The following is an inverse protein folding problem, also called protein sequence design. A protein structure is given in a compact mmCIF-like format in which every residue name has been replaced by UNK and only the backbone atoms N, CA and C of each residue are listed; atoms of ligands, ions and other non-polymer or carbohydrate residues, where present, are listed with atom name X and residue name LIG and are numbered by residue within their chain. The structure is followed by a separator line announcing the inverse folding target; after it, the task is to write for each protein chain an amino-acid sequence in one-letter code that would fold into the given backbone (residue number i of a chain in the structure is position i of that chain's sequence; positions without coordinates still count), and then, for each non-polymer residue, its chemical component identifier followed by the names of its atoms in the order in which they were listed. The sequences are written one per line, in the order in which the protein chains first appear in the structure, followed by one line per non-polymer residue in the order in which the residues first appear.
data_IF_278077719582
#
_entry.id   IF_278077719582
#
_cell.length_a   1.000
_cell.length_b   1.000
_cell.length_c   1.000
_cell.angle_alpha   90.00
_cell.angle_beta   90.00
_cell.angle_gamma   90.00
#
_symmetry.space_group_name_H-M   'P 1'
#
loop_
_entity.id
_entity.type
_entity.pdbx_description
1 polymer ?
#
# COMPACT_ATOMS: atom_id res chain seq x y z
N UNK A 1 23.69 -14.37 -20.33
CA UNK A 1 22.12 -14.80 -20.18
C UNK A 1 21.90 -13.94 -18.69
N UNK A 2 21.30 -13.12 -18.40
CA UNK A 2 21.27 -12.92 -17.37
C UNK A 2 20.02 -12.53 -16.81
N UNK A 3 19.99 -13.96 -15.64
CA UNK A 3 18.49 -13.56 -15.27
C UNK A 3 18.20 -12.80 -14.32
N UNK A 4 17.01 -12.00 -15.05
CA UNK A 4 15.95 -11.08 -14.73
C UNK A 4 15.64 -11.80 -13.10
N UNK A 5 16.08 -11.40 -11.92
CA UNK A 5 15.26 -11.74 -10.75
C UNK A 5 13.60 -11.16 -11.24
N UNK A 6 12.74 -11.78 -10.93
CA UNK A 6 11.83 -11.42 -11.16
C UNK A 6 11.16 -10.14 -10.13
N UNK A 7 11.70 -8.78 -10.55
CA UNK A 7 11.24 -7.33 -10.20
C UNK A 7 10.09 -7.79 -9.54
N UNK A 8 9.91 -8.19 -8.12
CA UNK A 8 8.61 -8.24 -7.53
C UNK A 8 7.87 -7.38 -7.47
N UNK A 9 6.29 -7.50 -8.84
CA UNK A 9 5.41 -6.87 -9.24
C UNK A 9 4.87 -6.17 -8.23
N UNK A 10 4.93 -5.05 -8.24
CA UNK A 10 4.49 -4.08 -7.45
C UNK A 10 2.90 -4.07 -7.49
N UNK A 11 2.56 -4.78 -6.08
CA UNK A 11 0.93 -4.65 -5.62
C UNK A 11 0.59 -3.49 -5.11
N UNK A 12 -0.67 -2.52 -5.87
CA UNK A 12 -1.38 -1.62 -5.64
C UNK A 12 -2.35 -2.07 -4.05
N UNK A 13 -1.78 -1.37 -3.28
CA UNK A 13 -1.82 -1.55 -1.77
C UNK A 13 -2.91 -0.78 -1.48
N UNK A 14 -4.33 -1.07 -0.78
CA UNK A 14 -4.83 0.34 0.07
C UNK A 14 -4.66 0.09 1.37
N UNK A 15 -4.33 1.24 1.95
CA UNK A 15 -4.15 0.90 3.89
C UNK A 15 -5.29 2.42 4.21
N UNK A 16 -6.40 1.27 4.66
CA UNK A 16 -7.27 2.54 5.71
C UNK A 16 -6.71 2.57 6.89
N UNK A 17 -6.47 3.64 7.89
CA UNK A 17 -6.48 3.79 9.03
C UNK A 17 -7.45 4.87 9.33
N UNK A 18 -6.83 5.50 10.81
CA UNK A 18 -7.92 5.84 11.56
C UNK A 18 -6.80 7.59 11.94
N UNK A 19 -7.09 8.06 11.68
CA UNK A 19 -6.15 9.40 12.27
C UNK A 19 -6.87 10.03 13.34
N UNK A 20 -5.87 10.44 14.66
CA UNK A 20 -6.82 11.19 15.67
C UNK A 20 -6.44 12.67 15.26
N UNK A 21 -6.72 13.51 14.85
CA UNK A 21 -6.29 15.16 15.35
C UNK A 21 -7.06 15.48 16.15
N UNK A 22 -6.75 16.98 16.50
CA UNK A 22 -7.01 17.41 18.15
C UNK A 22 -8.34 17.57 19.01
N UNK A 23 -9.45 17.55 17.96
CA UNK A 23 -10.54 17.23 18.23
C UNK A 23 -11.88 16.41 17.25
N UNK A 24 -10.90 15.72 16.99
CA UNK A 24 -12.29 14.51 15.89
C UNK A 24 -11.22 13.46 15.83
N UNK A 25 -11.90 12.35 15.35
CA UNK A 25 -11.14 11.08 14.59
C UNK A 25 -11.55 11.33 13.21
N UNK A 26 -10.61 10.84 12.58
CA UNK A 26 -11.11 10.83 11.20
C UNK A 26 -10.67 9.46 10.61
N UNK A 27 -11.31 8.21 9.47
CA UNK A 27 -10.83 7.17 8.86
C UNK A 27 -10.48 7.77 7.40
N UNK A 28 -8.82 7.78 6.73
CA UNK A 28 -8.90 7.78 5.81
C UNK A 28 -7.89 6.53 5.03
N UNK A 29 -8.00 6.68 4.01
CA UNK A 29 -7.63 5.33 3.12
C UNK A 29 -6.72 5.90 2.06
N UNK A 30 -5.28 5.41 2.18
CA UNK A 30 -4.11 6.00 1.09
C UNK A 30 -3.99 4.32 0.16
N UNK A 31 -3.51 4.86 -1.40
CA UNK A 31 -3.38 3.68 -1.45
C UNK A 31 -1.93 3.92 -1.70
N UNK A 32 -0.96 2.88 -1.58
CA UNK A 32 0.57 2.51 -1.84
C UNK A 32 0.98 1.53 -2.25
N UNK A 33 1.85 1.63 -3.57
CA UNK A 33 2.60 0.60 -4.25
C UNK A 33 3.39 -0.21 -3.35
N UNK A 34 3.73 -1.46 -3.15
CA UNK A 34 4.34 -2.09 -2.36
C UNK A 34 4.28 -3.57 -2.51
N UNK A 35 5.39 -4.48 -2.15
CA UNK A 35 5.81 -5.55 -2.84
C UNK A 35 4.72 -6.75 -2.12
N UNK A 36 5.08 -6.49 -0.65
CA UNK A 36 3.70 -7.07 0.26
C UNK A 36 2.93 -6.16 1.33
N UNK A 37 2.28 -7.00 2.43
CA UNK A 37 1.76 -6.24 3.18
C UNK A 37 2.77 -5.46 4.39
N UNK A 38 3.38 -6.66 4.48
CA UNK A 38 4.59 -5.76 6.04
C UNK A 38 5.17 -4.79 4.56
N UNK A 39 5.28 -4.42 3.53
CA UNK A 39 6.32 -3.36 2.77
C UNK A 39 5.31 -2.20 3.03
N UNK A 40 3.96 -3.01 2.62
CA UNK A 40 3.16 -1.60 2.18
C UNK A 40 2.79 -1.04 4.19
N UNK A 41 2.76 -1.38 4.82
CA UNK A 41 2.66 -0.94 6.21
C UNK A 41 4.10 -0.21 6.72
N UNK A 42 5.10 -0.39 6.23
CA UNK A 42 6.62 0.28 6.30
C UNK A 42 6.18 1.04 6.05
N UNK A 43 6.33 1.66 4.28
CA UNK A 43 5.80 2.50 3.95
C UNK A 43 4.91 3.64 4.48
N UNK A 44 4.02 2.83 4.76
CA UNK A 44 2.54 3.75 5.54
C UNK A 44 2.86 4.33 6.62
N UNK A 45 3.68 3.79 7.71
CA UNK A 45 4.39 4.17 8.73
C UNK A 45 5.21 5.09 8.64
N UNK A 46 6.04 5.31 7.31
CA UNK A 46 7.04 6.47 7.24
C UNK A 46 6.60 7.64 6.87
N UNK A 47 4.91 7.29 6.04
CA UNK A 47 4.49 8.35 5.58
C UNK A 47 3.60 8.86 7.04
N UNK A 48 3.17 8.60 7.55
CA UNK A 48 2.02 8.65 8.47
C UNK A 48 2.97 7.96 10.00
N UNK A 49 4.30 8.65 10.58
CA UNK A 49 4.40 8.49 12.05
C UNK A 49 3.80 8.34 13.44
N UNK A 50 3.14 9.83 13.49
CA UNK A 50 2.38 9.76 14.43
C UNK A 50 0.84 9.65 14.26
N UNK A 51 0.24 9.15 15.43
CA UNK A 51 -1.23 9.48 15.51
C UNK A 51 -1.93 9.05 14.39
N UNK A 52 -1.57 7.42 13.75
CA UNK A 52 -2.23 7.10 12.63
C UNK A 52 -2.68 5.40 12.57
N UNK A 53 -3.70 4.70 13.63
CA UNK A 53 -3.60 3.61 13.86
C UNK A 53 -4.08 3.12 12.26
N UNK A 54 -3.21 1.96 11.91
CA UNK A 54 -3.39 1.28 10.71
C UNK A 54 -4.62 0.26 10.56
N UNK A 55 -6.00 0.59 10.19
CA UNK A 55 -6.89 -0.03 10.45
C UNK A 55 -6.99 -1.65 9.67
N UNK A 56 -6.78 -1.16 8.29
CA UNK A 56 -6.91 -2.74 7.63
C UNK A 56 -5.72 -2.42 6.35
N UNK A 57 -4.98 -3.34 5.80
CA UNK A 57 -4.72 -3.18 4.51
C UNK A 57 -5.34 -4.31 3.51
N UNK A 58 -5.21 -3.83 2.33
CA UNK A 58 -5.67 -4.52 1.12
C UNK A 58 -4.94 -4.55 -0.34
N UNK A 59 -4.30 -5.60 -0.40
CA UNK A 59 -3.23 -5.61 -1.74
C UNK A 59 -3.56 -6.33 -2.50
N UNK A 60 -3.74 -5.48 -3.73
CA UNK A 60 -4.51 -6.13 -4.92
C UNK A 60 -3.33 -6.00 -6.22
N UNK A 61 -3.32 -6.98 -6.48
CA UNK A 61 -2.47 -7.56 -8.09
C UNK A 61 -2.58 -6.39 -8.75
N UNK A 62 -1.88 -5.32 -9.14
CA UNK A 62 -1.78 -4.75 -10.35
C UNK A 62 -1.90 -5.80 -11.77
N UNK A 63 -2.84 -6.14 -12.51
CA UNK A 63 -3.41 -6.30 -13.72
C UNK A 63 -3.54 -5.21 -14.19
N UNK A 64 -2.62 -5.37 -15.09
CA UNK A 64 -2.24 -4.22 -16.06
C UNK A 64 -2.95 -4.42 -17.33
N UNK A 65 -4.03 -3.53 -17.47
CA UNK A 65 -5.26 -4.17 -18.42
C UNK A 65 -4.97 -4.27 -19.93
N UNK A 66 -3.99 -3.82 -20.21
CA UNK A 66 -2.97 -3.14 -21.06
C UNK A 66 -2.23 -4.76 -21.78
N UNK A 67 -2.00 -5.75 -20.34
CA UNK A 67 -1.01 -7.01 -20.93
C UNK A 67 -2.31 -7.97 -21.15
N UNK A 68 -3.58 -8.04 -21.48
CA UNK A 68 -4.53 -8.86 -21.98
C UNK A 68 -5.03 -8.44 -23.22
N UNK A 69 -4.07 -7.83 -23.87
CA UNK A 69 -4.23 -7.39 -25.88
C UNK A 69 -3.09 -7.76 -26.38
N UNK A 70 -2.34 -8.46 -26.04
CA UNK A 70 -1.04 -9.30 -26.99
C UNK A 70 -1.54 -10.83 -26.97
#
# INVERSE_FOLDING_TARGET
MSLLQPLLARKRCLVSSKITLLYYERIQSVTIWAESLKDANKKFRKIFPHRTNVMRIRCREHINPYERIQ
#
